data_IF_613883987091
#
_entry.id   IF_613883987091
#
_cell.length_a   1.000
_cell.length_b   1.000
_cell.length_c   1.000
_cell.angle_alpha   90.00
_cell.angle_beta   90.00
_cell.angle_gamma   90.00
#
_symmetry.space_group_name_H-M   'P 1'
#
loop_
_entity.id
_entity.type
_entity.pdbx_description
1 polymer ?
#
# COMPACT_ATOMS: atom_id res chain seq x y z
N UNK A 1 -7.45 -31.32 -16.90
CA UNK A 1 -7.64 -30.38 -16.07
C UNK A 1 -6.69 -30.09 -15.30
N UNK A 2 -6.16 -28.76 -15.49
CA UNK A 2 -5.20 -27.95 -14.49
C UNK A 2 -5.99 -27.84 -13.38
N UNK A 3 -5.13 -28.48 -12.56
CA UNK A 3 -5.92 -28.33 -10.71
C UNK A 3 -5.62 -26.60 -11.03
N UNK A 4 -6.82 -25.65 -10.18
CA UNK A 4 -7.02 -25.05 -10.16
C UNK A 4 -5.77 -24.55 -9.24
N UNK A 5 -4.28 -24.02 -9.50
CA UNK A 5 -3.80 -23.17 -8.88
C UNK A 5 -4.16 -22.67 -7.65
N UNK A 6 -3.86 -23.54 -6.82
CA UNK A 6 -4.43 -22.26 -5.53
C UNK A 6 -3.64 -20.87 -5.66
N UNK A 7 -4.45 -19.92 -6.65
CA UNK A 7 -4.28 -18.73 -6.56
C UNK A 7 -3.73 -18.18 -5.72
N UNK A 8 -3.06 -17.56 -5.63
CA UNK A 8 -1.87 -17.50 -4.70
C UNK A 8 -2.67 -15.98 -4.31
N UNK A 9 -3.35 -16.19 -3.55
CA UNK A 9 -4.72 -15.09 -2.93
C UNK A 9 -3.87 -14.19 -1.69
N UNK A 10 -2.36 -14.30 -1.74
CA UNK A 10 -1.91 -13.51 -0.91
C UNK A 10 -2.00 -12.14 -1.51
N UNK A 11 -2.85 -11.49 -0.84
CA UNK A 11 -2.89 -10.23 -0.86
C UNK A 11 -1.72 -9.58 -0.16
N UNK A 12 -1.06 -9.46 -0.49
CA UNK A 12 0.41 -8.21 -0.24
C UNK A 12 0.29 -6.79 0.23
N UNK A 13 0.18 -6.08 0.97
CA UNK A 13 0.04 -4.44 0.83
C UNK A 13 1.45 -3.69 1.13
N UNK A 14 2.33 -3.04 0.18
CA UNK A 14 3.65 -1.95 0.52
C UNK A 14 3.02 -1.08 0.59
N UNK A 15 3.65 0.03 1.22
CA UNK A 15 3.58 0.88 2.13
C UNK A 15 5.29 1.72 1.96
N UNK A 16 5.41 2.67 1.03
CA UNK A 16 6.83 3.03 0.83
C UNK A 16 6.70 4.60 1.35
N UNK A 17 7.39 4.84 2.16
CA UNK A 17 7.48 6.59 2.71
C UNK A 17 8.95 6.97 2.71
N UNK A 18 9.00 7.52 1.70
CA UNK A 18 10.64 8.33 1.10
C UNK A 18 10.81 9.96 1.54
N UNK A 19 11.23 9.92 3.21
CA UNK A 19 11.53 10.96 3.65
C UNK A 19 12.68 12.00 3.10
N UNK A 20 12.23 13.27 3.05
CA UNK A 20 13.21 14.16 2.47
C UNK A 20 13.68 14.85 3.64
N UNK A 21 15.13 15.40 3.28
CA UNK A 21 16.60 15.98 4.43
C UNK A 21 17.28 15.17 4.84
N UNK A 22 17.00 13.53 5.13
CA UNK A 22 18.00 12.47 5.51
C UNK A 22 18.26 11.15 4.93
N UNK A 23 17.43 11.33 3.89
CA UNK A 23 17.32 10.23 2.54
C UNK A 23 16.83 8.36 3.56
N UNK A 24 16.29 8.50 4.53
CA UNK A 24 16.03 7.47 5.30
C UNK A 24 14.16 6.92 4.88
N UNK A 25 14.63 6.17 3.74
CA UNK A 25 12.75 5.65 3.04
C UNK A 25 12.39 4.57 4.10
N UNK A 26 11.19 4.35 4.67
CA UNK A 26 10.13 3.41 5.47
C UNK A 26 9.61 2.55 4.73
N UNK A 27 9.94 1.30 4.77
CA UNK A 27 8.92 0.28 4.00
C UNK A 27 8.36 -0.08 5.49
N UNK A 28 6.75 -0.77 4.68
CA UNK A 28 6.57 -1.37 5.53
C UNK A 28 5.28 -2.14 4.47
N UNK A 29 5.34 -3.79 5.17
CA UNK A 29 4.83 -4.86 4.36
C UNK A 29 3.90 -5.11 4.91
N UNK A 30 2.89 -5.60 5.03
CA UNK A 30 1.90 -6.53 5.46
C UNK A 30 1.33 -7.89 4.28
N UNK A 31 1.07 -8.88 5.11
CA UNK A 31 0.35 -9.76 4.49
C UNK A 31 -1.17 -10.46 5.09
N UNK A 32 -2.12 -9.84 4.37
CA UNK A 32 -3.43 -10.60 5.76
C UNK A 32 -3.76 -11.59 5.75
N UNK A 33 -3.63 -12.48 6.83
CA UNK A 33 -4.58 -13.90 6.76
C UNK A 33 -5.97 -13.85 6.08
N UNK A 34 -6.02 -15.26 5.08
CA UNK A 34 -6.93 -15.33 5.25
C UNK A 34 -8.98 -14.60 4.76
N UNK A 35 -8.78 -15.19 6.34
CA UNK A 35 -10.17 -14.10 7.23
C UNK A 35 -10.10 -13.15 6.91
N UNK A 36 -9.20 -12.30 6.87
CA UNK A 36 -8.52 -10.76 6.93
C UNK A 36 -8.94 -10.41 5.66
N UNK A 37 -8.59 -10.53 4.47
CA UNK A 37 -8.60 -10.14 3.02
C UNK A 37 -9.75 -9.26 2.83
N UNK A 38 -11.17 -10.12 3.09
CA UNK A 38 -12.62 -9.27 2.44
C UNK A 38 -12.02 -7.86 3.28
N UNK A 39 -11.98 -7.83 4.24
CA UNK A 39 -11.75 -6.42 5.10
C UNK A 39 -10.50 -5.40 4.55
N UNK A 40 -9.66 -6.15 4.19
CA UNK A 40 -8.19 -5.31 3.38
C UNK A 40 -8.88 -5.11 1.98
N UNK A 41 -9.48 -5.82 1.31
CA UNK A 41 -9.70 -5.55 -0.22
C UNK A 41 -10.87 -4.09 -0.01
N UNK A 42 -11.82 -4.78 1.13
CA UNK A 42 -13.35 -2.89 1.09
C UNK A 42 -12.00 -1.83 1.54
N UNK A 43 -10.72 -1.96 2.09
CA UNK A 43 -10.09 -0.91 2.58
C UNK A 43 -9.23 -0.22 1.19
N UNK A 44 -8.79 -1.23 0.28
CA UNK A 44 -8.03 -0.98 -1.19
C UNK A 44 -9.27 -0.57 -1.72
N UNK A 45 -10.18 -1.38 -2.01
CA UNK A 45 -11.41 -0.65 -3.07
C UNK A 45 -12.16 1.34 -2.33
N UNK A 46 -12.18 1.35 -0.88
CA UNK A 46 -12.60 2.66 -0.77
C UNK A 46 -11.38 3.98 -0.71
N UNK A 47 -9.92 3.22 -1.65
CA UNK A 47 -8.93 4.30 -1.74
C UNK A 47 -9.35 5.19 -3.37
N UNK A 48 -9.39 6.23 -3.40
CA UNK A 48 -9.27 6.68 -5.11
C UNK A 48 -8.12 6.29 -5.34
N UNK A 49 -7.65 5.38 -6.21
CA UNK A 49 -6.69 4.69 -7.25
C UNK A 49 -6.50 5.33 -8.59
N UNK A 50 -7.76 5.75 -9.08
CA UNK A 50 -8.13 6.08 -10.51
C UNK A 50 -7.93 7.86 -10.05
N UNK A 51 -7.89 8.36 -9.08
CA UNK A 51 -8.29 10.43 -9.12
C UNK A 51 -6.51 10.65 -8.92
N UNK A 52 -6.63 11.45 -10.43
CA UNK A 52 -5.83 12.21 -11.05
C UNK A 52 -5.13 12.85 -9.72
N UNK A 53 -3.67 13.02 -9.22
CA UNK A 53 -3.22 13.72 -8.55
C UNK A 53 -3.35 15.12 -8.76
N UNK A 54 -3.93 15.34 -7.51
CA UNK A 54 -3.94 17.24 -7.22
C UNK A 54 -2.42 17.97 -7.63
N UNK A 55 -2.41 18.75 -9.25
CA UNK A 55 -1.91 19.44 -9.88
C UNK A 55 -0.98 19.84 -8.88
N UNK A 56 -0.25 19.84 -7.91
CA UNK A 56 0.44 20.69 -6.93
C UNK A 56 2.05 21.45 -7.27
N UNK A 57 1.74 22.93 -7.90
CA UNK A 57 3.04 23.51 -8.09
C UNK A 57 4.36 23.05 -8.15
N UNK A 58 4.60 22.46 -6.96
CA UNK A 58 6.00 22.43 -6.30
C UNK A 58 6.36 21.01 -6.81
N UNK A 59 7.45 20.66 -6.97
CA UNK A 59 8.38 19.77 -7.21
C UNK A 59 8.52 18.45 -5.82
N UNK A 60 6.96 18.59 -5.75
CA UNK A 60 6.85 18.02 -4.29
C UNK A 60 6.39 16.40 -4.18
N UNK A 61 7.68 16.00 -4.48
CA UNK A 61 8.35 14.72 -3.64
C UNK A 61 7.16 13.73 -3.40
N UNK A 62 6.97 12.87 -3.82
CA UNK A 62 5.83 11.54 -3.95
C UNK A 62 6.60 10.70 -2.86
N UNK A 63 6.47 11.25 -1.62
CA UNK A 63 6.79 11.02 -0.44
C UNK A 63 6.32 9.35 0.05
N UNK A 64 5.08 8.92 -0.50
CA UNK A 64 4.24 8.06 -0.53
C UNK A 64 4.22 7.32 -1.24
N UNK A 65 3.82 5.77 -1.16
CA UNK A 65 3.49 4.73 -2.67
C UNK A 65 3.00 3.59 -1.56
N UNK A 66 2.17 3.56 -2.20
CA UNK A 66 1.27 2.09 -1.71
C UNK A 66 1.08 1.13 -2.85
N UNK A 67 1.21 0.00 -2.82
CA UNK A 67 1.08 -1.35 -4.10
C UNK A 67 0.86 -2.21 -3.23
N UNK A 68 -0.56 -2.47 -3.97
CA UNK A 68 -0.89 -3.72 -3.68
C UNK A 68 -1.06 -5.59 -4.37
N UNK A 69 0.04 -6.32 -4.28
CA UNK A 69 -0.09 -7.30 -4.97
C UNK A 69 -1.16 -7.99 -4.33
N UNK A 70 -1.46 -9.22 -6.00
CA UNK A 70 -2.39 -10.30 -5.34
C UNK A 70 -1.87 -11.09 -6.60
N UNK A 71 -1.04 -12.01 -5.24
CA UNK A 71 -0.30 -13.15 -5.85
C UNK A 71 0.93 -12.49 -6.41
N UNK A 72 1.01 -12.61 -7.43
CA UNK A 72 2.11 -12.35 -8.63
C UNK A 72 2.19 -11.41 -9.57
N UNK A 73 0.82 -10.69 -9.46
CA UNK A 73 0.81 -9.57 -10.23
C UNK A 73 0.22 -8.15 -9.45
N UNK A 74 0.52 -7.21 -9.41
CA UNK A 74 0.12 -5.56 -9.06
C UNK A 74 -1.21 -5.36 -9.40
N UNK A 75 -2.31 -5.75 -8.35
CA UNK A 75 -3.40 -5.45 -8.71
C UNK A 75 -3.95 -3.48 -8.28
N UNK A 76 -3.38 -2.59 -7.58
CA UNK A 76 -3.19 -1.63 -7.43
C UNK A 76 -1.60 -0.53 -7.26
N UNK A 77 -1.72 0.04 -7.88
CA UNK A 77 -0.47 1.54 -7.13
C UNK A 77 -1.02 2.52 -7.01
N UNK A 78 -0.36 3.26 -6.18
CA UNK A 78 -1.21 4.75 -5.67
C UNK A 78 0.51 5.55 -5.35
N UNK A 79 0.66 6.67 -6.17
CA UNK A 79 1.86 7.15 -5.51
C UNK A 79 0.97 8.79 -5.39
N UNK A 80 1.37 8.74 -3.46
CA UNK A 80 0.91 9.80 -2.92
C UNK A 80 1.68 10.70 -2.23
N UNK A 81 1.53 12.11 -2.44
CA UNK A 81 2.58 13.66 -1.68
C UNK A 81 1.53 13.13 -0.44
N UNK A 82 2.30 14.00 0.80
CA UNK A 82 2.14 14.02 1.90
C UNK A 82 0.36 14.84 2.47
N UNK A 83 -0.01 15.66 1.58
CA UNK A 83 -1.46 16.87 1.53
C UNK A 83 -2.38 15.29 1.15
N UNK A 84 -1.64 14.13 0.40
CA UNK A 84 -3.14 13.57 -0.28
C UNK A 84 -3.14 12.42 0.92
N UNK A 85 -2.23 12.00 2.47
CA UNK A 85 -2.14 11.07 3.34
C UNK A 85 -3.04 11.30 4.24
N UNK A 86 -4.27 11.45 3.69
CA UNK A 86 -5.91 12.06 4.57
C UNK A 86 -7.05 10.34 3.96
N UNK A 87 -7.81 10.92 4.82
CA UNK A 87 -9.19 9.92 4.91
C UNK A 87 -8.38 8.18 4.38
N UNK A 88 -9.42 7.18 3.66
CA UNK A 88 -9.16 5.97 3.14
C UNK A 88 -7.89 5.79 3.08
N UNK A 89 -6.85 6.98 2.45
CA UNK A 89 -5.23 6.28 2.00
C UNK A 89 -4.57 6.30 3.91
N UNK A 90 -4.90 7.22 4.56
CA UNK A 90 -4.67 7.24 6.13
C UNK A 90 -4.64 6.05 7.06
N UNK A 91 -6.25 5.79 6.92
CA UNK A 91 -6.73 4.07 6.75
C UNK A 91 -5.97 3.31 7.10
N UNK A 92 -5.71 2.82 5.60
CA UNK A 92 -5.01 1.93 4.66
C UNK A 92 -3.86 1.95 5.31
N UNK A 93 -3.09 2.91 5.10
CA UNK A 93 -1.68 3.41 5.99
C UNK A 93 -1.37 2.77 7.43
N UNK A 94 -2.34 2.96 7.90
CA UNK A 94 -2.42 2.71 9.58
C UNK A 94 -3.08 1.74 9.94
N UNK A 95 -3.25 0.86 8.92
CA UNK A 95 -3.98 -0.69 9.12
C UNK A 95 -2.40 -1.44 8.93
N UNK A 96 -1.96 -0.97 7.42
CA UNK A 96 -0.83 -1.54 6.86
C UNK A 96 0.27 -1.46 8.33
N UNK A 97 0.80 -0.14 8.87
CA UNK A 97 1.78 -0.14 9.82
C UNK A 97 1.63 -0.67 11.42
N UNK A 98 0.23 -1.14 11.72
CA UNK A 98 -0.26 -2.07 12.90
C UNK A 98 0.06 -3.33 12.55
N UNK A 99 0.01 -3.48 11.28
CA UNK A 99 -0.18 -5.35 10.59
C UNK A 99 1.34 -5.84 9.89
N UNK A 100 2.30 -4.63 10.14
CA UNK A 100 3.30 -4.55 10.03
C UNK A 100 4.61 -5.17 10.97
N UNK A 101 4.53 -6.58 10.88
CA UNK A 101 5.99 -6.60 11.59
C UNK A 101 7.09 -5.74 11.36
N UNK A 102 7.67 -5.36 12.52
CA UNK A 102 8.64 -5.26 12.66
C UNK A 102 10.05 -5.59 12.03
N UNK A 103 9.90 -5.76 10.46
CA UNK A 103 11.07 -6.17 9.40
C UNK A 103 12.52 -6.13 10.14
N UNK A 104 13.06 -6.89 10.80
CA UNK A 104 14.32 -7.09 11.54
C UNK A 104 15.26 -7.40 10.21
N UNK A 105 15.73 -6.31 9.81
CA UNK A 105 16.99 -5.85 9.00
C UNK A 105 17.83 -7.53 9.52
N UNK A 106 17.78 -8.43 8.38
CA UNK A 106 18.62 -9.80 8.60
C UNK A 106 20.61 -9.07 8.66
#
# INVERSE_FOLDING_TARGET
MPEPEAADDRMVIVVVRSGGLAGLTKQWRTEPEPDRRPHWRRLVESCPWDAPPPSTRGADRFQWRIEVLDGASTAHRAQLGDGQMAGPWRELVDEVRQSAAPTRPH
#
